data_IF_106722061521
#
_entry.id   IF_106722061521
#
_cell.length_a   1.000
_cell.length_b   1.000
_cell.length_c   1.000
_cell.angle_alpha   90.00
_cell.angle_beta   90.00
_cell.angle_gamma   90.00
#
_symmetry.space_group_name_H-M   'P 1'
#
loop_
_entity.id
_entity.type
_entity.pdbx_description
1 polymer ?
#
# COMPACT_ATOMS: atom_id res chain seq x y z
N UNK A 1 1.85 -19.55 -9.49
CA UNK A 1 3.15 -18.25 -9.54
C UNK A 1 3.36 -17.76 -10.75
N UNK A 2 4.15 -19.02 -11.76
CA UNK A 2 4.87 -18.59 -12.94
C UNK A 2 4.06 -17.16 -13.63
N UNK A 3 2.83 -18.03 -14.22
CA UNK A 3 2.02 -16.95 -15.15
C UNK A 3 1.77 -15.30 -14.30
N UNK A 4 1.85 -15.48 -13.44
CA UNK A 4 2.01 -14.34 -12.64
C UNK A 4 2.93 -13.40 -12.90
N UNK A 5 4.65 -13.89 -12.74
CA UNK A 5 5.60 -13.53 -12.92
C UNK A 5 5.95 -12.98 -14.02
N UNK A 6 6.05 -14.03 -14.89
CA UNK A 6 6.14 -13.31 -16.27
C UNK A 6 5.32 -12.67 -17.32
N UNK A 7 3.78 -13.08 -16.47
CA UNK A 7 2.80 -11.89 -16.72
C UNK A 7 3.20 -10.79 -16.71
N UNK A 8 4.40 -10.18 -15.43
CA UNK A 8 5.21 -8.77 -14.91
C UNK A 8 6.04 -8.59 -15.72
N UNK A 9 6.60 -9.22 -16.43
CA UNK A 9 8.08 -9.31 -17.15
C UNK A 9 9.18 -9.40 -16.82
N UNK A 10 8.67 -10.37 -15.23
CA UNK A 10 9.71 -11.09 -14.50
C UNK A 10 10.33 -12.09 -14.67
N UNK A 11 11.66 -12.83 -14.56
CA UNK A 11 12.35 -14.02 -14.78
C UNK A 11 11.38 -15.02 -13.86
N UNK A 12 11.13 -16.10 -14.20
CA UNK A 12 10.56 -17.41 -13.39
C UNK A 12 11.64 -18.26 -12.69
N UNK A 13 12.72 -18.54 -12.85
CA UNK A 13 13.66 -19.07 -12.14
C UNK A 13 14.03 -18.02 -11.04
N UNK A 14 14.63 -16.70 -10.88
CA UNK A 14 14.16 -15.77 -9.88
C UNK A 14 13.22 -15.80 -9.07
N UNK A 15 11.88 -15.32 -9.75
CA UNK A 15 10.53 -15.70 -8.60
C UNK A 15 10.81 -16.89 -7.90
N UNK A 16 10.42 -17.76 -8.88
CA UNK A 16 10.21 -19.16 -7.93
C UNK A 16 11.32 -18.86 -6.52
N UNK A 17 12.91 -18.87 -6.71
CA UNK A 17 13.68 -18.43 -5.17
C UNK A 17 13.07 -17.73 -4.32
N UNK A 18 12.37 -17.23 -4.60
CA UNK A 18 11.62 -15.97 -3.85
C UNK A 18 10.90 -16.43 -3.45
N UNK A 19 10.08 -17.71 -3.57
CA UNK A 19 8.72 -18.37 -3.24
C UNK A 19 8.99 -18.73 -1.48
N UNK A 20 10.06 -19.70 -1.64
CA UNK A 20 10.72 -20.12 -0.50
C UNK A 20 11.03 -19.36 0.64
N UNK A 21 11.94 -18.33 0.17
CA UNK A 21 12.70 -16.87 0.84
C UNK A 21 11.28 -16.76 2.37
N UNK A 22 11.81 -16.91 3.38
CA UNK A 22 10.50 -16.23 4.37
C UNK A 22 10.40 -14.95 4.64
N UNK A 23 12.04 -14.12 4.30
CA UNK A 23 11.52 -12.99 4.91
C UNK A 23 10.70 -12.08 4.59
N UNK A 24 9.86 -12.22 3.38
CA UNK A 24 8.39 -11.48 3.23
C UNK A 24 7.61 -11.47 4.55
N UNK A 25 7.74 -11.98 5.46
CA UNK A 25 6.85 -12.60 6.67
C UNK A 25 7.33 -10.99 7.37
N UNK A 26 8.44 -10.81 7.63
CA UNK A 26 8.81 -9.42 8.48
C UNK A 26 7.82 -8.41 7.88
N UNK A 27 8.33 -8.06 6.69
CA UNK A 27 7.53 -7.23 6.34
C UNK A 27 5.90 -7.15 6.17
N UNK A 28 5.33 -8.27 6.04
CA UNK A 28 3.93 -8.32 6.23
C UNK A 28 3.72 -8.41 7.77
N UNK A 29 4.90 -8.63 8.56
CA UNK A 29 4.23 -8.52 9.95
C UNK A 29 4.05 -7.10 10.48
N UNK A 30 4.93 -6.21 10.00
CA UNK A 30 5.36 -4.54 10.01
C UNK A 30 4.25 -3.82 9.42
N UNK A 31 3.81 -4.44 8.29
CA UNK A 31 2.56 -3.97 7.32
C UNK A 31 0.87 -4.08 8.48
N UNK A 32 1.54 -5.33 8.99
CA UNK A 32 -0.24 -5.39 9.86
C UNK A 32 -0.35 -4.75 11.09
N UNK A 33 1.47 -4.49 11.76
CA UNK A 33 1.44 -3.84 12.86
C UNK A 33 1.24 -2.13 12.67
N UNK A 34 1.29 -1.54 11.63
CA UNK A 34 0.57 -0.38 11.25
C UNK A 34 -0.35 -0.42 10.82
N UNK A 35 -1.18 -0.97 10.34
CA UNK A 35 -2.68 -1.48 9.73
C UNK A 35 -3.69 -1.17 11.10
N UNK A 36 -2.70 -2.19 12.19
CA UNK A 36 -3.80 -1.79 13.38
C UNK A 36 -3.44 -0.60 14.65
N UNK A 37 -2.27 0.57 14.36
CA UNK A 37 -1.62 1.41 14.87
C UNK A 37 -2.79 2.71 13.97
N UNK A 38 -3.30 2.25 12.58
CA UNK A 38 -4.18 3.36 12.24
C UNK A 38 -5.65 3.17 12.65
N UNK A 39 -6.06 2.39 13.37
CA UNK A 39 -7.31 1.59 14.20
C UNK A 39 -7.66 0.70 12.88
N UNK A 40 -7.31 0.33 12.00
CA UNK A 40 -8.00 0.04 10.90
C UNK A 40 -7.77 -1.95 11.26
N UNK A 41 -8.08 -2.84 10.60
CA UNK A 41 -8.38 -4.28 10.99
C UNK A 41 -8.58 -5.29 9.67
N UNK A 42 -8.77 -4.61 8.64
CA UNK A 42 -8.71 -5.51 6.92
C UNK A 42 -8.16 -4.92 5.99
N UNK A 43 -8.55 -5.27 4.95
CA UNK A 43 -7.71 -4.83 3.95
C UNK A 43 -8.88 -4.90 2.52
N UNK A 44 -9.21 -3.66 1.94
CA UNK A 44 -7.85 -2.76 1.30
C UNK A 44 -8.06 -1.61 2.22
N UNK A 45 -7.23 -1.08 2.70
CA UNK A 45 -6.76 0.00 3.55
C UNK A 45 -6.00 0.97 2.60
N UNK A 46 -6.56 2.34 3.05
CA UNK A 46 -5.35 3.54 2.48
C UNK A 46 -5.33 4.61 3.62
N UNK A 47 -4.34 5.05 3.32
CA UNK A 47 -3.38 6.29 4.20
C UNK A 47 -3.01 7.11 3.46
N UNK A 48 -3.27 8.37 3.25
CA UNK A 48 -2.96 10.11 2.97
C UNK A 48 -2.90 10.66 3.65
N UNK A 49 -1.65 11.38 4.18
CA UNK A 49 -1.45 11.99 4.98
C UNK A 49 -1.87 11.86 6.45
N UNK A 50 -2.90 12.52 6.81
CA UNK A 50 -3.29 12.20 8.38
C UNK A 50 -4.39 11.34 8.40
N UNK A 51 -4.62 10.90 7.67
CA UNK A 51 -6.30 10.27 6.64
C UNK A 51 -5.85 9.09 6.87
N UNK A 52 -7.02 7.91 7.05
CA UNK A 52 -6.98 6.29 7.14
C UNK A 52 -7.76 5.92 7.14
N UNK A 53 -8.35 5.47 6.16
CA UNK A 53 -9.86 4.38 5.70
C UNK A 53 -9.79 3.02 5.15
N UNK A 54 -10.71 1.99 5.68
CA UNK A 54 -10.60 0.91 5.00
C UNK A 54 -11.74 0.91 4.21
N UNK A 55 -11.97 -0.17 3.14
CA UNK A 55 -12.73 -0.43 2.30
C UNK A 55 -12.83 0.49 0.80
N UNK A 56 -12.68 0.02 -0.12
CA UNK A 56 -12.88 0.59 -1.96
C UNK A 56 -14.12 1.89 -1.95
N UNK A 57 -14.88 1.79 -1.18
CA UNK A 57 -16.07 2.51 -0.86
C UNK A 57 -15.43 3.90 -0.66
N UNK A 58 -14.82 3.61 -0.16
CA UNK A 58 -13.88 4.96 0.45
C UNK A 58 -12.96 5.92 -0.37
N UNK A 59 -12.39 5.41 -1.62
CA UNK A 59 -11.44 6.24 -2.61
C UNK A 59 -11.77 7.80 -2.67
N UNK A 60 -12.67 8.12 -2.24
CA UNK A 60 -13.52 9.86 -2.63
C UNK A 60 -12.69 10.28 -1.52
N UNK A 61 -12.49 9.73 -0.13
CA UNK A 61 -11.41 10.67 0.67
C UNK A 61 -10.27 10.39 0.83
N UNK A 62 -9.58 9.52 0.28
CA UNK A 62 -8.31 9.07 -0.63
C UNK A 62 -7.74 10.26 -1.17
N UNK A 63 -8.91 10.77 -2.32
CA UNK A 63 -8.68 11.90 -3.89
C UNK A 63 -8.71 12.95 -2.69
N UNK A 64 -9.86 13.27 -1.97
CA UNK A 64 -10.20 14.68 -1.52
C UNK A 64 -8.61 15.23 -0.27
N UNK A 65 -8.41 14.43 0.34
CA UNK A 65 -7.14 14.52 1.47
C UNK A 65 -5.97 14.95 0.11
N UNK A 66 -5.65 13.89 -0.54
CA UNK A 66 -4.61 14.09 -1.37
C UNK A 66 -4.44 15.45 -2.13
N UNK A 67 -5.60 16.06 -2.72
CA UNK A 67 -5.83 17.36 -3.20
C UNK A 67 -5.70 18.38 -2.35
N UNK A 68 -6.28 17.99 -1.10
CA UNK A 68 -5.78 18.85 0.22
C UNK A 68 -4.27 19.00 0.05
N UNK A 69 -3.82 18.02 0.40
CA UNK A 69 -2.37 18.29 0.66
C UNK A 69 -1.55 18.81 -0.84
N UNK A 70 -1.82 18.27 -1.87
CA UNK A 70 -0.98 19.22 -3.18
C UNK A 70 -1.56 20.83 -3.00
N UNK A 71 -2.80 21.02 -2.93
CA UNK A 71 -2.95 22.72 -2.63
C UNK A 71 -2.28 23.13 -1.68
N UNK A 72 -2.47 22.88 -0.45
CA UNK A 72 -1.40 23.60 0.90
C UNK A 72 0.28 23.53 0.31
N UNK A 73 1.12 22.51 -0.42
CA UNK A 73 1.99 22.65 -1.11
C UNK A 73 2.47 23.57 -1.95
N UNK A 74 1.25 23.81 -2.63
CA UNK A 74 1.43 24.98 -3.68
C UNK A 74 1.13 26.23 -3.47
N UNK A 75 0.70 26.42 -2.30
CA UNK A 75 0.90 27.41 -1.35
C UNK A 75 1.82 27.83 -0.78
N UNK A 76 2.77 27.34 -0.32
CA UNK A 76 3.99 27.44 0.62
C UNK A 76 4.98 28.03 -0.45
N UNK A 77 5.12 27.73 -1.57
CA UNK A 77 5.82 28.15 -2.42
C UNK A 77 5.71 29.15 -3.10
N UNK A 78 4.96 29.68 -3.60
CA UNK A 78 3.80 30.94 -3.61
C UNK A 78 4.28 32.27 -2.63
#
# INVERSE_FOLDING_TARGET
MRRIVEGAGLDWAEGRRCLDDPAWREEAERNREELFDLGLWGVPSFRVGSVAVWGQDRLWVVEDEYRRLVRAASRQRA
#
